data_IF_808662618856
#
_entry.id   IF_808662618856
#
_cell.length_a   1.000
_cell.length_b   1.000
_cell.length_c   1.000
_cell.angle_alpha   90.00
_cell.angle_beta   90.00
_cell.angle_gamma   90.00
#
_symmetry.space_group_name_H-M   'P 1'
#
loop_
_entity.id
_entity.type
_entity.pdbx_description
1 polymer ?
#
# COMPACT_ATOMS: atom_id res chain seq x y z
N UNK A 1 26.03 -3.66 -28.38
CA UNK A 1 25.45 -3.03 -27.79
C UNK A 1 24.03 -3.42 -27.22
N UNK A 2 23.97 -4.60 -26.17
CA UNK A 2 22.49 -5.52 -26.23
C UNK A 2 21.82 -4.57 -24.84
N UNK A 3 20.75 -3.72 -25.11
CA UNK A 3 19.95 -3.01 -24.33
C UNK A 3 19.48 -4.45 -23.30
N UNK A 4 19.82 -4.21 -21.69
CA UNK A 4 19.67 -5.35 -20.96
C UNK A 4 18.20 -4.66 -20.71
N UNK A 5 17.03 -5.27 -20.87
CA UNK A 5 15.79 -4.92 -20.27
C UNK A 5 15.98 -5.14 -19.07
N UNK A 6 14.98 -4.95 -18.18
CA UNK A 6 15.46 -4.01 -16.79
C UNK A 6 14.47 -5.03 -15.81
N UNK A 7 15.63 -6.40 -15.24
CA UNK A 7 14.71 -6.71 -13.98
C UNK A 7 14.76 -5.60 -13.10
N UNK A 8 13.72 -5.65 -12.77
CA UNK A 8 13.32 -5.27 -11.42
C UNK A 8 13.83 -5.44 -10.05
N UNK A 9 14.90 -4.80 -9.60
CA UNK A 9 15.83 -4.76 -8.42
C UNK A 9 14.86 -5.60 -7.33
N UNK A 10 15.81 -6.31 -6.57
CA UNK A 10 14.99 -6.49 -5.03
C UNK A 10 14.04 -5.57 -4.55
N UNK A 11 14.12 -4.40 -4.43
CA UNK A 11 13.38 -3.42 -3.89
C UNK A 11 12.16 -3.23 -4.77
N UNK A 12 12.26 -3.21 -5.68
CA UNK A 12 11.56 -2.62 -6.66
C UNK A 12 10.27 -3.70 -6.81
N UNK A 13 10.70 -5.45 -6.51
CA UNK A 13 9.89 -6.34 -6.38
C UNK A 13 9.42 -6.74 -5.52
N UNK A 14 9.73 -6.11 -4.34
CA UNK A 14 9.05 -6.36 -3.07
C UNK A 14 8.19 -4.89 -2.54
N UNK A 15 8.35 -3.28 -3.54
CA UNK A 15 7.41 -2.73 -3.03
C UNK A 15 6.34 -3.05 -4.30
N UNK A 16 6.21 -3.51 -5.16
CA UNK A 16 5.34 -4.11 -6.50
C UNK A 16 4.13 -4.92 -5.52
N UNK A 17 5.18 -6.02 -5.29
CA UNK A 17 4.62 -7.32 -4.12
C UNK A 17 3.21 -6.20 -3.33
N UNK A 18 3.75 -5.61 -2.44
CA UNK A 18 2.86 -5.01 -1.49
C UNK A 18 2.12 -4.17 -1.64
N UNK A 19 2.02 -3.64 -3.05
CA UNK A 19 1.15 -2.88 -3.53
C UNK A 19 0.10 -3.84 -3.94
N UNK A 20 0.24 -4.77 -4.59
CA UNK A 20 -0.48 -5.83 -5.26
C UNK A 20 -0.90 -6.27 -4.21
N UNK A 21 -0.90 -7.31 -3.04
CA UNK A 21 -1.45 -7.32 -1.66
C UNK A 21 -2.41 -6.27 -1.40
N UNK A 22 -1.89 -4.90 -1.11
CA UNK A 22 -3.06 -4.20 -0.47
C UNK A 22 -3.57 -3.64 -1.77
N UNK A 23 -3.22 -3.82 -3.02
CA UNK A 23 -4.93 -3.87 -4.34
C UNK A 23 -5.87 -4.77 -4.14
N UNK A 24 -5.54 -5.85 -3.93
CA UNK A 24 -6.17 -6.92 -3.68
C UNK A 24 -7.28 -6.77 -2.41
N UNK A 25 -6.03 -6.31 -1.30
CA UNK A 25 -7.31 -6.78 0.06
C UNK A 25 -8.47 -4.94 0.26
N UNK A 26 -7.98 -4.17 -0.56
CA UNK A 26 -8.47 -3.04 -0.77
C UNK A 26 -9.88 -3.60 -1.51
N UNK A 27 -9.38 -4.45 -2.61
CA UNK A 27 -10.94 -4.91 -3.66
C UNK A 27 -12.04 -5.99 -3.06
N UNK A 28 -11.13 -6.75 -2.10
CA UNK A 28 -11.98 -7.56 -1.19
C UNK A 28 -12.90 -6.79 -0.21
N UNK A 29 -12.29 -5.47 0.53
CA UNK A 29 -13.26 -4.44 1.11
C UNK A 29 -14.05 -3.88 0.60
N UNK A 30 -13.91 -3.62 -0.55
CA UNK A 30 -14.67 -3.05 -1.58
C UNK A 30 -15.97 -3.63 -1.97
N UNK A 31 -16.03 -5.08 -2.05
CA UNK A 31 -16.75 -6.08 -2.30
C UNK A 31 -17.69 -6.52 -0.95
N UNK A 32 -16.82 -6.39 0.31
CA UNK A 32 -17.42 -6.14 1.70
C UNK A 32 -18.38 -5.03 1.60
N UNK A 33 -18.38 -4.06 1.26
CA UNK A 33 -19.19 -2.78 1.18
C UNK A 33 -20.21 -3.23 0.60
N UNK A 34 -19.99 -3.46 -0.56
CA UNK A 34 -21.11 -4.18 -1.62
C UNK A 34 -22.16 -4.61 -0.60
N UNK A 35 -21.64 -6.19 -0.23
CA UNK A 35 -22.63 -6.93 -0.02
C UNK A 35 -22.95 -6.65 1.46
N UNK A 36 -22.31 -5.66 2.30
CA UNK A 36 -23.14 -5.03 3.56
C UNK A 36 -24.13 -4.21 3.04
N UNK A 37 -24.02 -3.39 1.97
CA UNK A 37 -25.56 -2.69 1.51
C UNK A 37 -26.18 -3.31 0.93
N UNK A 38 -25.78 -4.39 0.22
CA UNK A 38 -27.20 -5.02 -0.22
C UNK A 38 -27.83 -5.67 0.89
N UNK A 39 -27.11 -6.44 1.97
CA UNK A 39 -28.00 -6.96 3.12
C UNK A 39 -28.72 -6.02 3.63
N UNK A 40 -28.17 -4.99 3.84
CA UNK A 40 -29.01 -3.44 4.57
C UNK A 40 -29.87 -3.23 3.28
N UNK A 41 -30.17 -3.43 2.10
CA UNK A 41 -31.36 -2.42 0.85
C UNK A 41 -32.22 -3.64 1.29
N UNK A 42 -31.98 -5.38 1.46
CA UNK A 42 -33.04 -6.11 0.99
C UNK A 42 -32.78 -7.11 2.29
N UNK A 43 -33.63 -7.15 3.60
CA UNK A 43 -33.35 -8.19 4.60
C UNK A 43 -34.15 -9.36 4.33
N UNK A 44 -35.14 -9.67 3.45
CA UNK A 44 -35.64 -10.96 3.00
C UNK A 44 -34.41 -12.09 2.43
N UNK A 45 -33.12 -11.63 2.07
CA UNK A 45 -31.87 -12.17 1.74
C UNK A 45 -30.60 -12.20 2.93
N UNK A 46 -31.03 -12.12 4.12
CA UNK A 46 -29.28 -11.95 5.10
C UNK A 46 -29.03 -12.98 5.47
N UNK A 47 -29.78 -13.95 5.08
CA UNK A 47 -29.10 -15.43 5.36
C UNK A 47 -27.70 -15.82 3.95
N UNK A 48 -28.03 -15.47 3.26
CA UNK A 48 -26.87 -15.75 1.59
C UNK A 48 -26.03 -14.60 1.78
N UNK A 49 -26.94 -13.26 1.89
CA UNK A 49 -25.22 -12.27 1.88
C UNK A 49 -24.58 -12.56 3.27
N UNK A 50 -25.02 -12.67 4.25
CA UNK A 50 -24.12 -13.21 5.55
C UNK A 50 -22.85 -14.18 4.87
N UNK A 51 -23.30 -15.81 4.45
CA UNK A 51 -22.82 -16.26 3.62
C UNK A 51 -21.22 -15.51 2.86
N UNK A 52 -21.72 -14.86 1.86
CA UNK A 52 -21.04 -14.12 1.20
C UNK A 52 -20.21 -13.69 1.64
N UNK A 53 -20.46 -12.55 2.82
CA UNK A 53 -19.77 -12.15 3.62
C UNK A 53 -18.47 -12.70 4.56
N UNK A 54 -18.78 -13.83 4.95
CA UNK A 54 -18.18 -14.71 6.05
C UNK A 54 -16.95 -14.93 4.56
N UNK A 55 -17.26 -15.73 3.60
CA UNK A 55 -16.19 -15.52 2.45
C UNK A 55 -14.87 -14.94 2.03
N UNK A 56 -16.13 -13.49 1.96
CA UNK A 56 -14.92 -12.43 1.74
C UNK A 56 -14.11 -11.82 2.78
N UNK A 57 -14.34 -11.99 4.11
CA UNK A 57 -14.06 -12.21 5.63
C UNK A 57 -12.66 -12.95 5.40
N UNK A 58 -13.02 -14.06 5.11
CA UNK A 58 -12.08 -15.29 5.19
C UNK A 58 -10.78 -15.04 4.45
N UNK A 59 -11.05 -14.24 3.06
CA UNK A 59 -10.18 -14.23 1.78
C UNK A 59 -9.33 -13.02 2.74
N UNK A 60 -10.06 -11.54 3.15
CA UNK A 60 -9.33 -10.53 3.57
C UNK A 60 -8.42 -11.44 5.13
N UNK A 61 -8.44 -11.97 5.44
CA UNK A 61 -7.87 -12.71 6.48
C UNK A 61 -6.91 -13.36 6.17
N UNK A 62 -6.77 -13.73 4.75
CA UNK A 62 -5.87 -14.45 4.40
C UNK A 62 -4.38 -13.37 3.72
N UNK A 63 -5.37 -12.40 2.68
CA UNK A 63 -4.28 -11.51 2.06
C UNK A 63 -3.87 -10.64 3.14
N UNK A 64 -3.93 -10.55 4.34
CA UNK A 64 -3.72 -9.87 5.67
C UNK A 64 -2.75 -10.51 6.34
N UNK A 65 -2.79 -11.76 6.56
CA UNK A 65 -1.75 -12.76 6.63
C UNK A 65 -0.69 -12.82 5.60
N UNK A 66 -0.46 -12.88 4.35
CA UNK A 66 0.30 -12.63 3.33
C UNK A 66 0.62 -11.05 3.21
N UNK A 67 0.00 -10.21 4.29
CA UNK A 67 1.14 -9.06 3.87
C UNK A 67 2.30 -8.98 4.90
N UNK A 68 1.58 -9.57 6.39
CA UNK A 68 2.52 -9.81 7.46
C UNK A 68 3.93 -10.75 7.17
N UNK A 69 3.47 -11.83 6.70
CA UNK A 69 4.21 -12.80 5.30
C UNK A 69 5.64 -11.89 5.00
N UNK A 70 5.02 -11.06 4.29
CA UNK A 70 6.06 -9.91 3.12
C UNK A 70 6.57 -8.88 4.09
N UNK A 71 6.22 -8.41 5.10
CA UNK A 71 6.51 -7.55 6.26
C UNK A 71 7.74 -8.57 7.27
N UNK A 72 7.68 -9.04 7.16
CA UNK A 72 8.80 -10.29 7.68
C UNK A 72 9.52 -10.56 6.77
N UNK A 73 9.28 -10.72 5.91
CA UNK A 73 10.71 -11.07 4.82
C UNK A 73 11.56 -9.74 4.36
N UNK A 74 10.40 -8.90 4.39
CA UNK A 74 11.07 -7.46 4.06
C UNK A 74 12.08 -7.01 5.72
N UNK A 75 11.74 -7.37 6.44
CA UNK A 75 12.73 -7.18 7.97
C UNK A 75 13.83 -8.22 7.66
N UNK A 76 13.73 -9.11 6.98
CA UNK A 76 14.46 -10.05 7.16
C UNK A 76 15.80 -9.75 6.48
N UNK A 77 14.88 -9.13 4.99
CA UNK A 77 16.24 -8.44 3.87
C UNK A 77 16.70 -7.23 4.38
N UNK A 78 16.44 -6.83 5.54
CA UNK A 78 17.08 -5.19 6.07
C UNK A 78 16.32 -4.23 5.69
N UNK A 79 15.32 -4.48 5.12
CA UNK A 79 14.14 -3.04 4.51
C UNK A 79 13.49 -2.59 6.16
N UNK A 80 13.67 -1.34 5.58
CA UNK A 80 12.46 -0.76 7.03
C UNK A 80 11.04 -0.79 6.12
N UNK A 81 10.19 -1.44 6.29
CA UNK A 81 8.80 -1.52 6.11
C UNK A 81 7.88 -0.04 6.42
N UNK A 82 8.73 0.78 7.44
CA UNK A 82 7.65 2.38 7.91
C UNK A 82 8.25 2.86 6.54
N UNK A 83 9.09 2.92 5.64
CA UNK A 83 9.73 3.56 4.58
C UNK A 83 9.51 2.78 3.38
N UNK A 84 8.88 1.38 3.18
CA UNK A 84 8.04 0.63 2.34
C UNK A 84 6.84 1.42 2.39
N UNK A 85 6.04 1.43 3.28
CA UNK A 85 4.79 1.62 3.61
C UNK A 85 4.79 3.38 3.07
N UNK A 86 5.69 4.20 2.81
CA UNK A 86 5.41 5.81 2.56
C UNK A 86 6.17 5.42 1.52
N UNK A 87 6.33 4.19 0.81
CA UNK A 87 6.97 4.76 -1.00
C UNK A 87 5.82 4.61 -1.35
N UNK A 88 5.38 3.81 -0.94
CA UNK A 88 3.45 3.11 -0.93
C UNK A 88 2.43 4.06 -1.52
N UNK A 89 2.70 4.88 0.08
CA UNK A 89 1.68 5.85 -0.19
C UNK A 89 1.70 6.80 -1.52
N UNK A 90 3.47 7.15 -1.37
CA UNK A 90 3.87 8.05 -2.05
C UNK A 90 3.32 7.96 -3.75
N UNK A 91 3.50 6.88 -3.94
CA UNK A 91 3.03 6.33 -5.16
C UNK A 91 1.49 5.95 -6.11
N UNK A 92 0.89 6.25 -4.87
CA UNK A 92 -0.76 6.41 -4.89
C UNK A 92 -1.52 7.93 -4.87
N UNK A 93 -0.29 8.55 -4.75
CA UNK A 93 -0.97 10.37 -4.67
C UNK A 93 -0.55 10.55 -6.26
N UNK A 94 -1.85 11.59 -6.58
CA UNK A 94 -1.89 12.21 -7.70
C UNK A 94 -0.56 12.71 -7.98
N UNK A 95 -0.25 13.48 -9.35
CA UNK A 95 0.52 14.05 -9.88
C UNK A 95 0.15 15.53 -8.91
N UNK A 96 -0.83 16.23 -9.04
CA UNK A 96 -1.10 17.19 -8.21
C UNK A 96 -1.38 17.50 -6.93
N UNK A 97 -1.50 16.73 -6.29
CA UNK A 97 -1.48 16.23 -4.91
C UNK A 97 -0.18 15.99 -4.35
N UNK A 98 0.38 15.22 -5.32
CA UNK A 98 2.25 15.26 -4.89
C UNK A 98 2.86 16.72 -4.83
N UNK A 99 2.56 17.33 -5.62
CA UNK A 99 2.81 18.61 -6.45
C UNK A 99 2.46 19.69 -4.96
N UNK A 100 1.43 19.42 -4.59
CA UNK A 100 0.93 20.41 -3.61
C UNK A 100 1.42 20.08 -2.20
N UNK A 101 2.02 18.76 -1.76
CA UNK A 101 2.33 17.90 -0.84
C UNK A 101 3.73 18.59 -0.76
N UNK A 102 4.24 18.47 -2.03
CA UNK A 102 6.09 18.65 -1.51
C UNK A 102 6.14 20.32 -1.52
N UNK A 103 5.17 21.34 -2.47
CA UNK A 103 5.20 22.88 -1.83
C UNK A 103 4.92 23.27 -0.90
N UNK A 104 4.04 22.15 -0.04
CA UNK A 104 4.07 22.70 1.41
C UNK A 104 5.21 22.26 2.16
N UNK A 105 5.48 20.88 1.96
CA UNK A 105 6.93 21.14 2.62
C UNK A 105 8.28 21.52 2.18
N UNK A 106 8.49 22.14 1.42
CA UNK A 106 8.99 23.09 0.89
C UNK A 106 9.07 24.81 1.76
N UNK A 107 8.16 24.94 1.77
CA UNK A 107 7.99 26.03 3.26
C UNK A 107 8.10 25.20 4.34
N UNK A 108 7.34 24.45 4.58
CA UNK A 108 8.23 24.53 5.64
C UNK A 108 9.37 23.68 6.42
N UNK A 109 10.03 23.36 5.50
CA UNK A 109 11.73 23.26 5.61
C UNK A 109 12.51 24.85 5.79
N UNK A 110 11.69 25.64 5.08
CA UNK A 110 12.72 26.83 5.34
C UNK A 110 11.99 28.03 6.13
N UNK A 111 10.65 27.19 6.89
CA UNK A 111 10.37 27.83 8.39
C UNK A 111 11.21 27.56 9.30
N UNK A 112 11.99 25.66 9.50
CA UNK A 112 12.44 25.59 10.23
C UNK A 112 13.69 25.24 9.75
N UNK A 113 14.49 26.81 8.93
CA UNK A 113 15.69 26.60 8.60
C UNK A 113 16.31 25.26 8.11
N UNK A 114 15.78 24.11 7.65
CA UNK A 114 15.81 22.74 6.95
C UNK A 114 16.86 23.32 5.66
N UNK A 115 17.67 23.20 5.41
CA UNK A 115 18.37 23.45 3.95
C UNK A 115 18.22 22.19 3.26
N UNK A 116 17.93 22.05 1.65
CA UNK A 116 17.16 21.13 0.97
C UNK A 116 18.63 20.22 0.84
N UNK A 117 19.85 20.34 1.23
CA UNK A 117 20.65 19.59 0.81
C UNK A 117 21.45 18.37 2.12
N UNK A 118 20.62 18.68 3.14
CA UNK A 118 21.22 17.36 4.07
C UNK A 118 20.47 16.03 4.12
N UNK A 119 20.12 15.34 2.95
CA UNK A 119 20.35 14.14 3.14
C UNK A 119 21.42 13.17 3.16
N UNK A 120 21.71 12.94 4.42
CA UNK A 120 23.38 12.28 4.72
C UNK A 120 22.96 10.89 3.87
N UNK A 121 24.06 10.29 2.80
CA UNK A 121 23.98 9.18 2.04
C UNK A 121 24.13 8.18 3.36
N UNK A 122 22.88 7.41 3.04
CA UNK A 122 22.55 5.82 4.47
C UNK A 122 24.25 5.46 4.59
N UNK A 123 25.31 5.34 5.32
CA UNK A 123 26.25 4.66 5.50
C UNK A 123 26.35 3.37 5.53
N UNK A 124 26.74 2.30 4.68
CA UNK A 124 26.39 0.86 4.28
C UNK A 124 26.68 0.25 5.60
#
# INVERSE_FOLDING_TARGET
MTHGSPHPNLRQRTLDRFDALRRERAGLLRAAREVRAEAKASPAKTHETALRLARISAEVARVRADIATAEAQAIANGFNVSLIHAALRLRRMGPDERAEHDAQMALYRQDLGISAGEARPCSP
#
